data_IF_056392023383
#
_entry.id   IF_056392023383
#
_cell.length_a   1.000
_cell.length_b   1.000
_cell.length_c   1.000
_cell.angle_alpha   90.00
_cell.angle_beta   90.00
_cell.angle_gamma   90.00
#
_symmetry.space_group_name_H-M   'P 1'
#
loop_
_entity.id
_entity.type
_entity.pdbx_description
1 polymer ?
#
# COMPACT_ATOMS: atom_id res chain seq x y z
N UNK A 1 -0.59 -8.65 -10.87
CA UNK A 1 -0.64 -9.52 -11.86
C UNK A 1 -1.20 -9.24 -12.73
N UNK A 2 -0.61 -10.05 -14.02
CA UNK A 2 -1.44 -9.65 -15.62
C UNK A 2 -2.21 -10.89 -15.75
N UNK A 3 -2.93 -10.81 -16.77
CA UNK A 3 -3.92 -12.12 -17.31
C UNK A 3 -3.40 -13.32 -17.62
N UNK A 4 -1.89 -13.09 -18.24
CA UNK A 4 -1.01 -13.98 -18.52
C UNK A 4 -0.32 -14.73 -17.02
N UNK A 5 -0.20 -14.37 -15.88
CA UNK A 5 0.20 -14.85 -14.63
C UNK A 5 1.34 -14.13 -14.33
N UNK A 6 1.80 -13.27 -14.93
CA UNK A 6 3.00 -12.61 -14.73
C UNK A 6 2.74 -12.21 -13.42
N UNK A 7 4.07 -12.00 -12.39
CA UNK A 7 3.58 -10.80 -11.22
C UNK A 7 4.67 -9.72 -11.80
N UNK A 8 4.26 -8.81 -11.42
CA UNK A 8 4.89 -7.18 -11.83
C UNK A 8 5.28 -6.89 -10.64
N UNK A 9 6.82 -6.34 -9.91
CA UNK A 9 7.04 -6.15 -8.98
C UNK A 9 8.06 -4.78 -9.27
N UNK A 10 7.86 -3.82 -8.18
CA UNK A 10 8.84 -2.24 -8.13
C UNK A 10 9.75 -2.57 -6.69
N UNK A 11 10.47 -1.96 -6.85
CA UNK A 11 11.48 -1.69 -5.77
C UNK A 11 11.59 -0.43 -5.42
N UNK A 12 11.59 -0.29 -4.18
CA UNK A 12 12.13 0.90 -3.25
C UNK A 12 13.42 1.55 -3.93
N UNK A 13 14.51 1.15 -3.09
CA UNK A 13 15.75 1.64 -3.15
C UNK A 13 16.46 0.98 -4.40
N UNK A 14 16.27 -0.13 -4.82
CA UNK A 14 16.74 -0.27 -6.38
C UNK A 14 16.68 0.11 -7.34
N UNK A 15 15.58 0.64 -7.31
CA UNK A 15 15.06 1.57 -8.45
C UNK A 15 14.66 0.85 -9.71
N UNK A 16 14.52 -0.17 -9.44
CA UNK A 16 14.25 -1.23 -10.88
C UNK A 16 12.50 -1.75 -10.96
N UNK A 17 11.90 -2.44 -11.85
CA UNK A 17 10.84 -3.10 -12.20
C UNK A 17 11.04 -4.39 -12.36
N UNK A 18 10.55 -5.18 -12.04
CA UNK A 18 10.59 -6.58 -12.19
C UNK A 18 9.42 -7.38 -13.14
N UNK A 19 9.85 -8.52 -13.70
CA UNK A 19 8.30 -9.13 -13.99
C UNK A 19 8.98 -10.51 -13.58
N UNK A 20 8.13 -11.03 -12.46
CA UNK A 20 8.46 -12.43 -12.06
C UNK A 20 7.34 -13.45 -12.81
N UNK A 21 7.69 -14.78 -13.47
CA UNK A 21 7.34 -15.85 -14.34
C UNK A 21 7.44 -17.26 -13.34
N UNK A 22 6.46 -17.74 -13.46
CA UNK A 22 6.10 -19.41 -12.63
C UNK A 22 5.16 -19.99 -14.43
N UNK A 23 6.50 -20.09 -15.33
CA UNK A 23 6.01 -20.65 -16.09
C UNK A 23 5.10 -22.42 -15.80
N UNK A 24 5.70 -23.05 -14.88
CA UNK A 24 5.33 -24.45 -15.03
C UNK A 24 3.90 -24.43 -13.98
N UNK A 25 3.47 -23.08 -13.07
CA UNK A 25 2.71 -23.10 -12.30
C UNK A 25 3.18 -23.67 -10.61
N UNK A 26 4.05 -24.24 -10.45
CA UNK A 26 4.91 -24.90 -9.07
C UNK A 26 5.47 -24.09 -7.99
N UNK A 27 4.21 -22.47 -8.32
CA UNK A 27 4.79 -21.64 -6.99
C UNK A 27 6.17 -21.50 -7.14
N UNK A 28 7.28 -21.64 -7.62
CA UNK A 28 8.23 -20.95 -7.63
C UNK A 28 8.63 -20.40 -9.08
N UNK A 29 9.27 -18.84 -9.08
CA UNK A 29 9.83 -18.19 -9.68
C UNK A 29 10.56 -18.98 -10.94
N UNK A 30 10.46 -19.34 -12.01
CA UNK A 30 11.25 -19.97 -13.07
C UNK A 30 11.89 -18.82 -14.00
N UNK A 31 11.36 -17.89 -14.10
CA UNK A 31 12.65 -16.26 -14.35
C UNK A 31 12.10 -15.13 -13.85
N UNK A 32 13.03 -14.37 -13.39
CA UNK A 32 13.06 -12.71 -13.04
C UNK A 32 13.78 -12.13 -13.83
N UNK A 33 12.78 -11.36 -14.59
CA UNK A 33 13.53 -10.35 -15.19
C UNK A 33 13.46 -8.93 -15.05
N UNK A 34 14.44 -7.74 -14.90
CA UNK A 34 14.69 -6.80 -14.85
C UNK A 34 13.73 -5.99 -16.35
N UNK A 35 12.95 -5.38 -16.01
CA UNK A 35 12.27 -4.76 -17.12
C UNK A 35 12.94 -3.17 -17.27
N UNK A 36 13.16 -2.50 -16.17
CA UNK A 36 13.39 -1.17 -16.23
C UNK A 36 14.66 -0.68 -15.12
N UNK A 37 14.96 0.07 -14.83
CA UNK A 37 16.30 0.47 -13.79
C UNK A 37 16.34 1.72 -13.91
N UNK A 38 17.12 2.44 -12.72
CA UNK A 38 16.85 3.71 -12.60
C UNK A 38 16.10 4.59 -11.97
N UNK A 39 14.86 4.05 -11.96
CA UNK A 39 13.64 4.64 -11.56
C UNK A 39 14.13 4.93 -10.21
N UNK A 40 13.04 6.07 -9.94
CA UNK A 40 12.98 6.85 -8.47
C UNK A 40 11.83 6.32 -7.44
N UNK A 41 11.90 5.47 -6.71
CA UNK A 41 11.16 4.65 -6.08
C UNK A 41 10.14 4.19 -6.83
N UNK A 42 9.76 3.37 -8.09
CA UNK A 42 8.91 2.87 -8.65
C UNK A 42 8.13 1.56 -7.74
N UNK A 43 7.68 2.22 -6.59
CA UNK A 43 6.91 1.06 -5.95
C UNK A 43 5.41 1.09 -6.37
N UNK A 44 4.22 2.08 -6.81
CA UNK A 44 2.97 1.83 -6.83
C UNK A 44 2.87 0.87 -8.64
N UNK A 45 2.29 -0.17 -8.71
CA UNK A 45 2.19 -1.18 -9.68
C UNK A 45 0.57 -1.53 -9.70
N UNK A 46 0.05 -1.21 -10.97
CA UNK A 46 -1.11 -1.26 -11.59
C UNK A 46 -1.28 -1.74 -12.85
N UNK A 47 -2.08 -2.88 -13.14
CA UNK A 47 -2.53 -3.35 -14.57
C UNK A 47 -3.56 -3.14 -14.94
N UNK A 48 -3.38 -2.25 -16.27
CA UNK A 48 -5.09 -2.39 -16.87
C UNK A 48 -4.78 -2.49 -18.54
N UNK A 49 -5.79 -3.56 -18.52
CA UNK A 49 -5.88 -3.38 -20.39
C UNK A 49 -4.71 -4.00 -20.99
N UNK A 50 -3.40 -4.83 -20.33
CA UNK A 50 -2.54 -5.53 -20.39
C UNK A 50 -1.58 -3.68 -20.52
N UNK A 51 -1.44 -3.02 -20.33
CA UNK A 51 -0.55 -2.45 -19.81
C UNK A 51 -0.15 -1.89 -18.21
N UNK A 52 1.30 -1.75 -17.84
CA UNK A 52 1.55 -1.51 -16.76
C UNK A 52 1.81 -0.14 -16.17
N UNK A 53 0.75 0.08 -15.45
CA UNK A 53 0.83 1.48 -14.34
C UNK A 53 2.57 1.16 -13.83
N UNK A 54 3.30 2.38 -13.66
CA UNK A 54 4.47 2.53 -12.50
C UNK A 54 4.22 3.88 -11.62
N UNK A 55 4.20 3.94 -11.02
CA UNK A 55 4.36 5.06 -10.11
C UNK A 55 5.58 5.48 -9.74
N UNK A 56 6.19 6.05 -9.96
CA UNK A 56 8.15 7.01 -9.14
C UNK A 56 7.26 7.94 -8.59
N UNK A 57 8.52 8.51 -7.70
CA UNK A 57 8.31 9.79 -6.60
C UNK A 57 7.43 10.93 -7.40
N UNK A 58 7.80 11.35 -8.86
CA UNK A 58 7.14 12.53 -9.14
C UNK A 58 6.42 12.12 -10.88
N UNK A 59 6.23 10.76 -10.73
CA UNK A 59 5.82 11.43 -12.20
C UNK A 59 5.13 9.23 -11.83
N UNK A 60 4.08 9.18 -13.45
CA UNK A 60 3.11 7.79 -13.57
C UNK A 60 3.54 7.75 -14.74
N UNK A 61 4.13 6.32 -15.02
CA UNK A 61 4.30 6.04 -16.42
C UNK A 61 3.43 4.90 -16.94
N UNK A 62 3.52 4.38 -18.22
CA UNK A 62 2.77 3.05 -18.85
C UNK A 62 3.84 2.19 -19.48
N UNK A 63 3.63 1.21 -19.15
CA UNK A 63 4.50 0.81 -19.98
C UNK A 63 3.35 -0.14 -21.00
N UNK A 64 3.69 -0.25 -22.27
CA UNK A 64 2.44 -0.79 -23.09
C UNK A 64 2.27 -2.57 -23.07
N UNK A 65 1.28 -3.04 -23.54
CA UNK A 65 1.20 -4.38 -23.76
C UNK A 65 2.21 -5.29 -23.29
N UNK A 66 2.44 -5.09 -22.12
CA UNK A 66 3.63 -5.52 -20.88
C UNK A 66 4.07 -7.01 -20.84
N UNK A 67 2.76 -7.67 -20.57
CA UNK A 67 2.92 -8.86 -20.74
C UNK A 67 3.85 -9.95 -22.27
N UNK A 68 3.28 -8.88 -23.15
CA UNK A 68 4.78 -9.84 -24.87
C UNK A 68 5.82 -8.61 -24.57
N UNK A 69 6.06 -7.89 -23.98
CA UNK A 69 7.08 -6.63 -24.03
C UNK A 69 8.14 -6.60 -23.32
N UNK A 70 7.96 -7.44 -21.69
CA UNK A 70 8.61 -6.85 -20.62
C UNK A 70 10.26 -8.08 -20.65
N UNK A 71 10.32 -8.87 -21.66
CA UNK A 71 11.56 -9.46 -21.63
C UNK A 71 12.36 -8.57 -22.42
N UNK A 72 11.69 -7.75 -23.31
CA UNK A 72 12.72 -6.52 -24.69
C UNK A 72 13.10 -5.57 -23.49
N UNK A 73 12.56 -4.86 -22.83
CA UNK A 73 12.53 -3.70 -21.90
C UNK A 73 12.23 -2.45 -22.18
N UNK A 74 10.96 -2.82 -22.38
CA UNK A 74 10.46 -1.50 -23.23
C UNK A 74 10.70 -0.36 -22.61
N UNK A 75 10.71 0.56 -23.47
CA UNK A 75 10.44 2.31 -23.16
C UNK A 75 8.59 2.28 -22.29
N UNK A 76 8.79 3.01 -21.27
CA UNK A 76 7.36 3.48 -21.02
C UNK A 76 7.57 5.05 -21.68
N UNK A 77 6.02 5.10 -22.20
CA UNK A 77 5.39 6.64 -21.98
C UNK A 77 4.92 7.21 -20.65
N UNK A 78 5.15 8.86 -20.71
CA UNK A 78 4.89 9.45 -19.24
C UNK A 78 4.04 9.17 -19.33
N UNK A 79 2.56 8.96 -18.46
CA UNK A 79 1.23 9.35 -18.21
C UNK A 79 1.04 10.86 -18.10
N UNK A 80 2.14 10.94 -16.67
CA UNK A 80 1.85 12.50 -16.14
C UNK A 80 3.30 12.84 -15.33
N UNK A 81 3.53 14.13 -14.99
CA UNK A 81 5.23 14.03 -14.71
C UNK A 81 4.99 15.29 -13.43
N UNK A 82 4.17 15.83 -13.65
CA UNK A 82 3.58 17.07 -12.38
C UNK A 82 3.83 16.81 -11.12
N UNK A 83 3.96 15.56 -10.64
CA UNK A 83 4.27 15.12 -9.06
C UNK A 83 5.16 15.97 -8.18
N UNK A 84 4.64 16.39 -7.01
CA UNK A 84 6.02 16.60 -6.12
C UNK A 84 7.71 15.51 -5.87
N UNK A 85 8.52 16.02 -5.83
CA UNK A 85 9.85 15.06 -5.99
C UNK A 85 10.55 14.97 -4.65
N UNK A 86 9.50 15.06 -3.76
CA UNK A 86 10.19 14.61 -2.13
C UNK A 86 9.88 13.13 -2.10
N UNK A 87 11.02 12.97 -1.49
CA UNK A 87 11.29 11.15 -1.56
C UNK A 87 10.89 10.67 -0.23
N UNK A 88 10.75 11.49 1.45
CA UNK A 88 10.09 11.33 2.29
C UNK A 88 8.41 11.10 2.32
N UNK A 89 8.19 10.15 2.69
CA UNK A 89 7.58 9.72 2.13
C UNK A 89 6.36 9.66 0.67
N UNK A 90 7.33 9.56 -0.09
CA UNK A 90 7.37 9.81 -1.06
C UNK A 90 6.83 8.91 -2.63
N UNK A 91 7.09 7.33 -2.08
CA UNK A 91 6.57 6.07 -2.73
C UNK A 91 5.23 6.29 -3.06
N UNK A 92 5.02 5.74 -3.87
CA UNK A 92 3.61 5.64 -4.57
C UNK A 92 3.24 3.98 -4.35
N UNK A 93 1.41 4.08 -3.91
CA UNK A 93 0.85 3.01 -3.79
C UNK A 93 -0.30 3.20 -5.67
N UNK A 94 -0.33 2.50 -6.34
CA UNK A 94 -1.21 1.89 -7.16
C UNK A 94 -2.44 1.25 -7.33
N UNK A 95 -3.39 2.04 -7.89
CA UNK A 95 -4.92 0.74 -8.22
C UNK A 95 -5.84 1.71 -9.00
N UNK A 96 -6.74 0.80 -9.72
CA UNK A 96 -7.89 1.48 -10.45
C UNK A 96 -9.08 1.37 -9.66
N UNK A 97 -9.76 1.98 -9.34
CA UNK A 97 -11.24 2.09 -8.49
C UNK A 97 -12.29 1.62 -9.80
N UNK A 98 -13.46 0.51 -8.98
CA UNK A 98 -14.35 0.05 -9.90
C UNK A 98 -15.00 0.79 -10.81
N UNK A 99 -14.80 2.09 -10.82
CA UNK A 99 -15.35 3.18 -12.32
C UNK A 99 -14.11 3.12 -12.88
N UNK A 100 -12.50 3.10 -12.78
CA UNK A 100 -11.57 2.87 -14.17
C UNK A 100 -10.94 4.03 -13.79
N UNK A 101 -11.00 4.89 -12.81
CA UNK A 101 -9.98 6.05 -12.13
C UNK A 101 -8.75 5.24 -11.61
N UNK A 102 -7.41 5.60 -12.11
CA UNK A 102 -6.30 5.18 -11.24
C UNK A 102 -5.96 6.46 -10.00
N UNK A 103 -6.14 5.52 -8.99
CA UNK A 103 -5.77 6.03 -7.47
C UNK A 103 -4.51 5.98 -7.05
N UNK A 104 -3.96 6.89 -6.62
CA UNK A 104 -2.27 7.37 -6.26
C UNK A 104 -2.15 7.82 -4.98
N UNK A 105 -1.10 7.80 -4.05
CA UNK A 105 -0.79 8.26 -2.74
C UNK A 105 0.33 9.07 -3.03
N UNK A 106 -0.12 10.89 -2.31
CA UNK A 106 1.32 11.41 -2.23
C UNK A 106 1.65 11.99 -0.65
N UNK A 107 2.13 11.14 0.14
CA UNK A 107 2.46 11.21 1.28
C UNK A 107 3.07 12.39 1.71
N UNK A 108 2.85 12.49 3.29
CA UNK A 108 3.59 14.01 4.17
C UNK A 108 4.86 14.29 3.80
N UNK A 109 5.99 14.70 3.11
CA UNK A 109 7.05 14.49 3.00
C UNK A 109 7.71 14.96 4.39
N UNK A 110 7.52 14.88 5.31
CA UNK A 110 7.90 15.36 7.16
C UNK A 110 7.25 13.99 7.93
N UNK A 111 7.79 13.96 8.85
CA UNK A 111 6.88 13.32 10.22
C UNK A 111 5.95 13.82 10.59
N UNK A 112 5.84 15.37 10.32
CA UNK A 112 4.69 15.91 10.99
C UNK A 112 4.51 17.66 10.25
N UNK A 113 3.81 17.99 9.67
CA UNK A 113 4.13 19.32 8.76
C UNK A 113 3.40 19.77 7.60
N UNK A 114 2.68 20.78 7.80
CA UNK A 114 1.58 21.22 6.70
C UNK A 114 2.72 22.31 5.45
N UNK A 115 2.21 21.47 4.55
CA UNK A 115 3.07 22.28 2.98
C UNK A 115 2.07 23.07 2.79
N UNK A 116 2.28 23.86 1.24
CA UNK A 116 1.91 24.83 0.36
C UNK A 116 1.10 23.99 -0.56
N UNK A 117 1.98 23.13 -0.93
CA UNK A 117 1.48 22.22 -2.15
C UNK A 117 -0.32 21.50 -1.52
N UNK A 118 -1.24 21.40 -2.00
CA UNK A 118 -1.99 20.87 -1.03
C UNK A 118 -2.44 19.27 -1.39
N UNK A 119 -1.52 19.16 -2.46
CA UNK A 119 -1.20 17.79 -2.69
C UNK A 119 -0.46 16.27 -1.54
N UNK A 120 0.35 17.23 -0.84
CA UNK A 120 0.90 16.55 0.29
C UNK A 120 0.03 15.95 1.09
N UNK A 121 0.10 14.76 1.62
CA UNK A 121 -0.61 14.17 2.65
C UNK A 121 -2.49 13.59 2.10
N UNK A 122 -2.28 13.58 1.15
CA UNK A 122 -3.61 13.12 0.36
C UNK A 122 -3.27 11.67 -0.56
N UNK A 123 -4.80 10.95 -0.49
CA UNK A 123 -4.77 9.90 -1.50
C UNK A 123 -5.55 10.99 -2.68
N UNK A 124 -4.70 10.65 -4.11
CA UNK A 124 -5.39 11.24 -5.07
C UNK A 124 -5.57 10.59 -6.36
N UNK A 125 -6.65 10.91 -6.94
CA UNK A 125 -7.66 9.52 -8.28
C UNK A 125 -7.08 10.99 -9.20
N UNK A 126 -7.05 9.55 -10.81
CA UNK A 126 -7.08 10.01 -11.79
C UNK A 126 -7.71 10.02 -13.37
N UNK A 127 -8.43 10.46 -13.38
CA UNK A 127 -9.44 10.02 -14.94
C UNK A 127 -8.70 9.57 -16.00
N UNK A 128 -7.90 8.65 -16.51
CA UNK A 128 -6.78 8.37 -17.46
C UNK A 128 -7.06 8.50 -18.97
N UNK A 129 -9.16 8.75 -19.30
CA UNK A 129 -9.23 8.86 -20.42
C UNK A 129 -9.67 10.50 -20.90
N UNK A 130 -9.54 11.21 -19.27
CA UNK A 130 -9.73 12.67 -20.04
C UNK A 130 -8.47 13.36 -20.14
N UNK A 131 -8.93 14.05 -20.87
CA UNK A 131 -8.04 15.35 -21.61
C UNK A 131 -8.21 16.92 -21.52
N UNK A 132 -7.11 17.70 -20.78
CA UNK A 132 -6.08 17.37 -20.31
C UNK A 132 -6.05 16.39 -18.58
N UNK A 133 -5.53 15.54 -18.84
CA UNK A 133 -5.42 14.76 -17.30
C UNK A 133 -5.00 15.90 -16.83
N UNK A 134 -5.59 15.19 -14.74
CA UNK A 134 -5.74 16.89 -14.20
C UNK A 134 -6.25 15.49 -12.74
N UNK A 135 -5.20 15.17 -12.09
CA UNK A 135 -5.10 14.62 -10.58
C UNK A 135 -6.05 15.40 -9.38
N UNK A 136 -6.76 14.82 -8.64
CA UNK A 136 -7.95 15.61 -8.12
C UNK A 136 -7.84 15.09 -6.55
N UNK A 137 -8.12 15.61 -5.50
CA UNK A 137 -7.55 14.60 -4.15
C UNK A 137 -8.74 14.67 -3.56
N UNK A 138 -9.19 13.14 -3.51
CA UNK A 138 -9.86 12.17 -3.42
C UNK A 138 -9.72 12.47 -1.31
N UNK A 139 -8.81 12.25 -0.80
CA UNK A 139 -8.84 12.04 0.85
C UNK A 139 -7.99 13.10 0.98
N UNK A 140 -8.25 13.76 1.56
CA UNK A 140 -7.03 15.08 2.91
C UNK A 140 -6.92 14.17 4.68
N UNK A 141 -5.69 14.93 4.45
CA UNK A 141 -5.33 14.56 6.37
C UNK A 141 -4.34 12.88 6.32
N UNK A 142 -4.56 12.32 4.91
CA UNK A 142 -3.40 10.76 5.33
C UNK A 142 -1.92 11.25 5.32
N UNK A 143 -1.59 10.74 6.31
CA UNK A 143 0.30 11.08 6.52
C UNK A 143 1.07 10.60 5.38
N UNK A 144 0.78 9.05 5.80
CA UNK A 144 1.75 8.15 4.56
C UNK A 144 1.03 7.07 4.32
N UNK A 145 -0.15 6.58 3.43
CA UNK A 145 -0.97 5.46 3.80
C UNK A 145 0.19 5.01 1.86
N UNK A 146 0.15 3.62 1.99
CA UNK A 146 1.20 2.82 1.72
C UNK A 146 -0.01 1.59 0.95
N UNK A 147 -1.35 1.63 1.29
CA UNK A 147 -1.88 0.42 0.83
C UNK A 147 -3.33 0.69 0.51
N UNK A 148 -4.08 0.65 0.19
CA UNK A 148 -5.69 0.53 -0.20
C UNK A 148 -6.17 -0.47 -0.96
N UNK A 149 -7.60 -0.38 -1.14
CA UNK A 149 -8.46 -1.37 -1.77
C UNK A 149 -9.72 -0.94 -1.68
N UNK A 150 -10.39 -1.64 -2.59
CA UNK A 150 -11.70 -0.95 -2.66
C UNK A 150 -13.07 -2.30 -2.46
N UNK A 151 -13.77 -1.80 -0.97
CA UNK A 151 -14.84 -2.94 -0.61
C UNK A 151 -15.48 -3.74 -1.52
N UNK A 152 -15.50 -5.05 -1.60
CA UNK A 152 -15.94 -5.99 -3.19
C UNK A 152 -17.36 -5.75 -3.00
N UNK A 153 -18.27 -5.41 -2.10
CA UNK A 153 -19.34 -5.06 -1.90
C UNK A 153 -20.15 -3.61 -2.29
N UNK A 154 -19.23 -2.65 -1.38
CA UNK A 154 -20.05 -1.36 -1.70
C UNK A 154 -19.06 -0.28 -2.45
N UNK A 155 -17.68 -0.74 -3.05
CA UNK A 155 -17.03 -0.15 -3.58
C UNK A 155 -16.32 0.93 -3.41
N UNK A 156 -16.22 1.43 -1.79
CA UNK A 156 -15.81 1.86 -0.63
C UNK A 156 -14.59 2.11 -0.87
N UNK A 157 -13.39 2.95 -1.08
CA UNK A 157 -12.72 3.16 -0.94
C UNK A 157 -12.45 2.81 0.78
N UNK A 158 -11.11 1.81 1.06
CA UNK A 158 -10.64 1.61 2.18
C UNK A 158 -8.66 1.42 1.96
N UNK A 159 -7.97 1.89 3.05
CA UNK A 159 -6.65 2.54 3.43
C UNK A 159 -5.94 2.14 4.53
N UNK A 160 -4.95 2.02 4.52
CA UNK A 160 -4.04 1.89 5.74
C UNK A 160 -3.44 3.22 5.65
N UNK A 161 -3.07 3.68 7.37
CA UNK A 161 -2.09 4.61 6.98
C UNK A 161 -1.35 4.87 8.45
N UNK A 162 0.11 5.23 8.01
CA UNK A 162 0.84 5.14 9.04
C UNK A 162 1.30 5.92 9.82
N UNK A 163 0.81 6.17 11.44
CA UNK A 163 1.03 6.83 12.44
C UNK A 163 2.46 7.89 12.75
N UNK A 164 2.17 9.00 12.83
CA UNK A 164 3.69 10.37 13.20
C UNK A 164 4.17 9.23 14.22
N UNK A 165 6.00 9.51 14.26
CA UNK A 165 6.94 9.07 15.22
C UNK A 165 7.23 9.98 16.18
N UNK A 166 7.82 9.67 17.20
CA UNK A 166 8.59 10.63 18.44
C UNK A 166 7.06 11.15 19.42
N UNK A 167 5.98 10.72 19.42
CA UNK A 167 5.11 11.01 20.86
C UNK A 167 4.91 9.38 21.55
N UNK A 168 6.11 8.85 21.44
CA UNK A 168 6.16 7.72 22.28
C UNK A 168 6.37 6.28 21.88
N UNK A 169 6.50 5.12 22.27
CA UNK A 169 6.11 3.72 21.91
C UNK A 169 5.11 2.98 22.04
N UNK A 170 3.74 3.93 22.43
CA UNK A 170 2.97 3.27 22.46
C UNK A 170 1.78 4.60 21.62
N UNK A 171 2.23 5.49 21.30
CA UNK A 171 1.49 6.60 20.69
C UNK A 171 1.80 7.13 19.19
N UNK A 172 1.02 7.41 18.58
CA UNK A 172 0.11 7.18 18.25
C UNK A 172 -0.34 5.62 17.71
N UNK A 173 -1.24 5.01 17.24
CA UNK A 173 -2.01 3.64 16.69
C UNK A 173 -1.98 3.95 14.88
N UNK A 174 -1.36 3.61 14.54
CA UNK A 174 -1.50 3.41 13.26
C UNK A 174 -3.26 3.08 12.59
N UNK A 175 -3.44 3.23 11.64
CA UNK A 175 -4.96 3.19 10.88
C UNK A 175 -5.25 2.27 10.08
N UNK A 176 -6.48 1.94 10.35
CA UNK A 176 -7.37 1.21 9.13
C UNK A 176 -8.43 2.30 8.72
N UNK A 177 -8.26 2.92 7.42
CA UNK A 177 -9.69 4.43 7.49
C UNK A 177 -10.20 3.44 6.14
N UNK A 178 -11.77 4.24 6.15
CA UNK A 178 -12.58 3.76 4.96
C UNK A 178 -13.22 5.69 4.31
N UNK A 179 -12.98 5.66 3.07
CA UNK A 179 -13.42 7.10 2.53
C UNK A 179 -14.71 6.61 1.50
N UNK A 180 -15.92 6.70 1.89
CA UNK A 180 -17.11 6.47 1.19
C UNK A 180 -17.25 7.38 0.01
N UNK A 181 -16.84 8.40 0.45
CA UNK A 181 -16.91 9.60 -0.89
C UNK A 181 -15.63 10.80 -0.86
N UNK A 182 -15.35 11.28 -1.87
CA UNK A 182 -14.44 12.29 -1.86
C UNK A 182 -14.65 13.22 -1.09
N UNK A 183 -13.15 14.32 -0.53
CA UNK A 183 -13.52 15.64 0.28
C UNK A 183 -13.27 15.01 1.66
N UNK A 184 -13.19 13.99 2.10
CA UNK A 184 -12.89 13.77 3.47
C UNK A 184 -11.90 13.92 4.06
N UNK A 185 -11.57 14.26 5.34
CA UNK A 185 -10.36 14.95 5.83
C UNK A 185 -9.91 13.49 7.16
N UNK A 186 -8.80 12.83 7.45
CA UNK A 186 -8.42 12.07 7.94
C UNK A 186 -7.69 12.39 9.35
N UNK A 187 -7.77 13.79 9.34
CA UNK A 187 -6.70 14.00 10.98
C UNK A 187 -5.60 14.68 10.47
N UNK A 188 -4.03 14.47 10.32
CA UNK A 188 -3.08 14.48 9.80
C UNK A 188 -3.08 16.14 8.88
N UNK A 189 -2.18 16.98 9.91
CA UNK A 189 -1.40 17.09 10.78
C UNK A 189 -1.70 17.35 12.29
N UNK A 190 -2.94 17.09 12.57
CA UNK A 190 -3.77 18.47 13.73
C UNK A 190 -4.27 16.72 14.93
N UNK A 191 -4.64 15.39 14.41
CA UNK A 191 -5.14 14.41 14.82
C UNK A 191 -4.16 13.29 14.24
N UNK A 192 -4.09 12.46 15.24
CA UNK A 192 -3.68 11.27 15.12
C UNK A 192 -4.78 10.31 15.53
N UNK A 193 -4.86 8.71 14.99
CA UNK A 193 -5.77 7.94 15.79
C UNK A 193 -6.92 8.70 15.56
N UNK A 194 -8.05 8.10 16.59
CA UNK A 194 -9.15 8.32 16.75
C UNK A 194 -9.18 9.82 17.60
N UNK A 195 -8.07 9.92 18.61
CA UNK A 195 -8.25 11.10 19.94
C UNK A 195 -7.12 11.52 20.15
N UNK A 196 -5.71 11.36 19.55
CA UNK A 196 -4.58 12.20 19.64
C UNK A 196 -4.42 13.28 19.22
N UNK A 197 -4.37 14.46 20.01
CA UNK A 197 -3.99 15.70 19.20
C UNK A 197 -2.48 16.20 19.19
N UNK A 198 -2.10 16.85 17.68
CA UNK A 198 -0.93 16.73 17.67
C UNK A 198 -0.44 17.78 19.09
N UNK A 199 0.55 18.01 19.31
CA UNK A 199 0.83 18.94 20.43
C UNK A 199 1.64 19.95 19.61
N UNK A 200 2.16 20.40 18.32
CA UNK A 200 2.68 21.27 17.57
C UNK A 200 1.44 22.13 16.82
N UNK A 201 -0.11 20.95 16.32
CA UNK A 201 -0.56 21.87 15.60
C UNK A 201 -2.03 22.14 16.06
N UNK A 202 -2.27 20.89 17.23
CA UNK A 202 -3.65 21.61 17.88
C UNK A 202 -4.55 20.51 17.41
N UNK A 203 -5.95 20.95 18.47
CA UNK A 203 -6.85 20.32 17.68
C UNK A 203 -7.18 20.82 16.24
N UNK A 204 -8.43 20.07 14.83
CA UNK A 204 -8.81 20.42 13.99
C UNK A 204 -9.90 21.31 14.28
N UNK A 205 -10.14 22.17 13.36
CA UNK A 205 -11.22 23.27 13.28
C UNK A 205 -12.11 22.55 12.52
N UNK A 206 -12.06 21.53 12.01
CA UNK A 206 -12.96 21.23 11.23
C UNK A 206 -12.82 19.87 11.08
N UNK A 207 -14.27 19.08 10.19
CA UNK A 207 -14.66 17.44 10.58
C UNK A 207 -13.71 16.73 10.27
N UNK A 208 -13.50 15.92 10.60
CA UNK A 208 -12.57 14.63 10.55
C UNK A 208 -12.82 13.05 10.71
N UNK A 209 -12.53 12.78 10.23
CA UNK A 209 -13.15 11.27 9.94
C UNK A 209 -12.53 10.13 10.95
N UNK A 210 -12.48 9.35 11.90
CA UNK A 210 -12.36 8.37 12.63
C UNK A 210 -11.55 7.47 11.74
N UNK A 211 -10.76 6.58 12.14
CA UNK A 211 -10.51 5.36 11.99
C UNK A 211 -11.16 4.34 11.92
N UNK A 212 -11.96 3.30 10.98
CA UNK A 212 -12.11 2.59 11.88
C UNK A 212 -11.66 1.10 12.36
N UNK A 213 -10.11 1.31 12.19
CA UNK A 213 -9.55 0.31 13.43
C UNK A 213 -8.42 1.14 13.47
N UNK A 214 -7.74 1.01 14.67
CA UNK A 214 -6.34 1.43 15.20
C UNK A 214 -6.00 0.11 15.45
N UNK A 215 -4.94 -0.01 14.64
CA UNK A 215 -4.35 -1.47 14.19
C UNK A 215 -2.85 -1.42 15.05
N UNK A 216 -2.55 -0.34 16.02
CA UNK A 216 -1.61 -0.40 17.45
C UNK A 216 -0.61 0.56 16.57
N UNK A 217 0.41 1.31 18.05
CA UNK A 217 1.11 1.69 18.01
C UNK A 217 2.55 1.43 16.95
N UNK A 218 2.74 1.77 15.89
CA UNK A 218 4.29 1.83 15.05
C UNK A 218 4.39 0.52 14.32
N UNK A 219 3.29 -0.22 13.93
CA UNK A 219 3.29 -1.60 13.26
C UNK A 219 3.60 -1.35 12.12
N UNK A 220 3.51 -0.04 11.29
CA UNK A 220 3.37 0.31 10.15
C UNK A 220 2.59 -0.20 9.23
N UNK A 221 1.79 -0.72 8.73
CA UNK A 221 0.60 -1.29 7.75
C UNK A 221 0.79 -0.45 6.49
N UNK A 222 1.67 -1.24 5.42
CA UNK A 222 1.89 -1.07 4.10
C UNK A 222 0.70 -1.48 3.74
N UNK A 223 0.63 -2.76 2.68
CA UNK A 223 -0.94 -2.93 1.91
C UNK A 223 -1.37 -3.67 2.79
N UNK A 224 -3.12 -3.34 2.19
CA UNK A 224 -4.00 -3.82 2.49
C UNK A 224 -4.96 -4.85 1.28
N UNK A 225 -5.64 -5.87 1.62
CA UNK A 225 -6.22 -6.57 0.64
C UNK A 225 -7.87 -7.19 1.08
N UNK A 226 -9.02 -6.70 0.56
CA UNK A 226 -9.95 -7.71 0.88
C UNK A 226 -9.63 -9.08 0.45
N UNK A 227 -9.72 -9.70 0.80
CA UNK A 227 -9.51 -11.35 0.46
C UNK A 227 -11.26 -11.65 0.00
N UNK A 228 -11.12 -12.02 -1.62
CA UNK A 228 -11.74 -12.39 -1.99
C UNK A 228 -12.09 -14.24 -2.56
N UNK A 229 -10.97 -14.63 -2.53
CA UNK A 229 -10.63 -16.01 -3.26
C UNK A 229 -11.44 -17.03 -2.25
N UNK A 230 -11.48 -18.60 -3.01
CA UNK A 230 -11.80 -19.86 -2.25
C UNK A 230 -11.07 -20.66 -1.19
N UNK A 231 -9.54 -20.33 -1.87
CA UNK A 231 -8.62 -21.41 -1.19
C UNK A 231 -8.82 -21.09 0.29
N UNK A 232 -8.57 -19.80 0.97
CA UNK A 232 -8.73 -20.41 2.44
C UNK A 232 -10.51 -20.22 3.01
N UNK A 233 -10.40 -21.16 4.13
CA UNK A 233 -11.72 -21.23 5.21
C UNK A 233 -12.85 -20.20 4.29
N UNK A 234 -13.95 -20.06 4.72
CA UNK A 234 -15.01 -19.48 4.19
C UNK A 234 -15.15 -18.08 5.38
N UNK A 235 -14.67 -18.22 6.48
CA UNK A 235 -14.32 -17.25 7.70
C UNK A 235 -13.52 -16.02 6.94
N UNK A 236 -12.54 -16.29 6.05
CA UNK A 236 -12.31 -15.13 5.95
C UNK A 236 -12.11 -14.38 4.23
N UNK A 237 -13.12 -14.71 3.75
CA UNK A 237 -13.86 -14.13 2.67
C UNK A 237 -14.26 -12.64 3.21
N UNK A 238 -13.87 -11.60 2.54
CA UNK A 238 -14.41 -10.17 2.73
C UNK A 238 -13.54 -9.95 3.96
N UNK A 239 -12.94 -10.66 5.01
CA UNK A 239 -11.65 -9.90 5.46
C UNK A 239 -10.67 -9.33 5.02
N UNK A 240 -10.35 -8.13 5.60
CA UNK A 240 -8.87 -7.32 5.25
C UNK A 240 -7.90 -7.68 5.86
N UNK A 241 -6.84 -8.29 5.06
CA UNK A 241 -5.50 -8.86 5.03
C UNK A 241 -4.76 -7.59 4.75
N UNK A 242 -3.57 -7.35 5.95
CA UNK A 242 -2.65 -6.14 6.30
C UNK A 242 -1.75 -6.68 6.30
N UNK A 243 -0.53 -5.88 5.54
CA UNK A 243 1.01 -6.25 6.24
C UNK A 243 1.80 -5.44 6.69
N UNK A 244 1.77 -5.96 7.97
CA UNK A 244 2.17 -4.98 9.26
C UNK A 244 4.09 -4.63 8.81
N UNK A 245 4.42 -3.97 8.65
CA UNK A 245 5.83 -3.73 7.81
C UNK A 245 6.76 -3.66 9.18
N UNK A 246 6.18 -3.15 10.31
CA UNK A 246 6.77 -2.89 11.68
C UNK A 246 7.85 -1.92 12.04
N UNK A 247 7.59 -1.69 13.43
CA UNK A 247 8.19 -0.81 14.10
C UNK A 247 9.69 -0.47 13.96
N UNK A 248 10.04 0.73 13.74
CA UNK A 248 11.50 1.56 13.92
C UNK A 248 12.11 1.84 14.90
N UNK A 249 11.32 2.48 15.49
CA UNK A 249 11.19 3.99 16.43
C UNK A 249 10.91 3.71 17.80
N UNK A 250 10.40 2.19 18.19
CA UNK A 250 10.16 2.06 19.41
C UNK A 250 11.14 1.55 20.40
N UNK A 251 11.47 2.14 21.62
CA UNK A 251 12.87 1.99 22.59
C UNK A 251 13.14 0.24 22.66
N UNK A 252 14.14 -0.08 22.91
CA UNK A 252 14.27 -1.86 23.27
C UNK A 252 13.84 -2.50 24.19
N UNK A 253 13.18 -1.69 25.70
CA UNK A 253 12.28 -2.36 26.27
C UNK A 253 10.71 -2.28 25.98
N UNK A 254 10.22 -1.85 25.43
CA UNK A 254 8.99 -1.86 24.64
C UNK A 254 8.93 -2.76 23.85
N UNK A 255 10.26 -3.22 23.29
CA UNK A 255 9.75 -4.10 22.02
C UNK A 255 9.43 -3.68 20.56
N UNK A 256 9.58 -4.69 19.60
CA UNK A 256 8.73 -3.94 18.73
C UNK A 256 7.93 -4.79 18.05
N UNK A 257 6.52 -3.84 17.59
CA UNK A 257 5.13 -4.45 16.91
C UNK A 257 5.44 -4.21 15.60
N UNK A 258 4.19 -5.04 14.66
CA UNK A 258 4.48 -5.63 13.25
C UNK A 258 4.85 -6.87 13.14
N UNK A 259 5.42 -6.57 11.85
CA UNK A 259 6.07 -7.50 11.34
C UNK A 259 5.12 -9.10 11.35
N UNK A 260 4.53 -8.65 10.61
CA UNK A 260 3.02 -10.02 10.77
C UNK A 260 2.06 -9.45 9.59
N UNK A 261 1.32 -10.34 9.31
CA UNK A 261 -0.35 -10.30 8.68
C UNK A 261 -1.04 -10.09 9.75
N UNK A 262 -1.74 -9.01 9.69
CA UNK A 262 -3.34 -8.80 10.79
C UNK A 262 -4.34 -9.01 9.79
N UNK A 263 -4.85 -9.69 10.27
CA UNK A 263 -6.45 -10.03 9.45
C UNK A 263 -7.21 -9.01 10.24
N UNK A 264 -8.11 -8.24 9.40
CA UNK A 264 -9.42 -6.90 10.18
C UNK A 264 -11.00 -7.37 9.46
N UNK A 265 -11.57 -8.14 10.60
CA UNK A 265 -12.95 -7.90 10.04
C UNK A 265 -13.77 -6.77 9.51
N UNK A 266 -14.03 -6.23 8.39
CA UNK A 266 -14.52 -5.15 8.36
C UNK A 266 -15.94 -4.26 8.72
N UNK A 267 -16.75 -5.48 9.20
CA UNK A 267 -17.85 -5.07 10.13
C UNK A 267 -17.54 -5.07 11.70
N UNK A 268 -16.97 -5.45 12.28
CA UNK A 268 -17.22 -5.70 13.72
C UNK A 268 -15.61 -4.90 14.09
N UNK A 269 -14.44 -4.60 13.25
CA UNK A 269 -13.44 -4.79 13.89
C UNK A 269 -12.02 -5.38 14.54
N UNK A 270 -12.94 -6.11 14.61
CA UNK A 270 -11.91 -7.56 15.18
C UNK A 270 -10.94 -7.79 14.66
N UNK A 271 -9.74 -7.58 15.28
CA UNK A 271 -8.46 -8.06 14.60
C UNK A 271 -7.97 -9.48 15.29
N UNK A 272 -6.82 -9.77 14.36
CA UNK A 272 -6.34 -11.28 14.70
C UNK A 272 -4.70 -11.48 14.01
N UNK A 273 -3.72 -11.87 14.18
CA UNK A 273 -3.13 -12.47 13.32
C UNK A 273 -3.04 -13.55 12.53
N UNK A 274 -2.52 -13.35 11.37
CA UNK A 274 -2.59 -14.81 10.36
C UNK A 274 -1.10 -15.53 10.26
N UNK A 275 -0.03 -14.91 10.52
CA UNK A 275 0.91 -15.01 10.06
C UNK A 275 1.66 -14.00 10.54
N UNK A 276 3.01 -14.51 11.74
CA UNK A 276 4.01 -13.70 12.27
C UNK A 276 5.14 -14.35 11.95
N UNK A 277 6.22 -14.06 12.42
CA UNK A 277 7.52 -15.19 13.01
C UNK A 277 8.49 -14.59 12.35
N UNK A 278 8.39 -13.21 11.42
CA UNK A 278 9.54 -12.61 11.26
C UNK A 278 10.61 -11.22 11.55
N UNK A 279 10.23 -11.16 12.54
CA UNK A 279 10.55 -11.04 14.37
C UNK A 279 10.86 -11.93 15.22
N UNK A 280 12.06 -12.24 15.47
CA UNK A 280 12.69 -13.15 16.57
C UNK A 280 13.52 -12.73 17.63
N UNK A 281 13.22 -12.96 18.58
CA UNK A 281 14.16 -11.95 19.62
C UNK A 281 14.24 -10.72 19.66
N UNK A 282 13.25 -10.25 18.94
CA UNK A 282 13.23 -8.16 18.64
C UNK A 282 14.02 -8.18 17.99
N UNK A 283 14.52 -9.31 16.60
CA UNK A 283 15.52 -8.81 15.65
C UNK A 283 14.50 -8.96 14.53
N UNK A 284 14.60 -8.53 13.58
CA UNK A 284 13.37 -8.62 12.36
C UNK A 284 14.33 -9.35 10.98
N UNK A 285 13.84 -9.96 10.57
CA UNK A 285 14.89 -10.98 9.70
C UNK A 285 13.92 -10.48 8.25
N UNK A 286 12.66 -10.07 8.34
CA UNK A 286 11.96 -9.97 7.33
C UNK A 286 10.98 -8.50 7.51
N UNK A 287 10.19 -8.36 6.99
CA UNK A 287 9.16 -7.00 6.59
C UNK A 287 8.35 -7.39 5.69
N UNK A 288 7.21 -7.34 6.10
CA UNK A 288 6.29 -7.62 4.74
C UNK A 288 5.32 -6.81 4.32
N UNK A 289 5.39 -6.40 3.21
CA UNK A 289 5.07 -5.13 2.33
C UNK A 289 3.82 -4.91 1.74
N UNK A 290 3.70 -6.19 0.89
CA UNK A 290 2.60 -5.86 -0.23
C UNK A 290 1.65 -7.76 -0.17
N UNK A 291 0.66 -7.48 -0.05
CA UNK A 291 -0.29 -8.41 -0.12
C UNK A 291 -1.44 -8.55 -2.48
N UNK A 292 -1.05 -9.80 -2.63
CA UNK A 292 -1.53 -9.98 -3.83
C UNK A 292 -2.29 -11.41 -4.04
N UNK A 293 -3.65 -11.27 -4.29
CA UNK A 293 -4.90 -11.93 -4.68
C UNK A 293 -3.86 -13.23 -5.57
N UNK A 294 -4.23 -14.25 -5.59
CA UNK A 294 -3.59 -14.87 -7.28
C UNK A 294 -5.32 -15.80 -7.06
N UNK A 295 -4.85 -15.89 -9.01
CA UNK A 295 -6.38 -16.29 -8.98
C UNK A 295 -7.30 -18.00 -8.48
N UNK A 296 -6.19 -18.52 -8.11
CA UNK A 296 -6.19 -20.02 -7.09
C UNK A 296 -6.89 -19.62 -5.57
N UNK A 297 -6.77 -18.46 -5.57
CA UNK A 297 -6.84 -17.93 -4.11
C UNK A 297 -6.06 -17.73 -2.89
N UNK A 298 -4.65 -18.26 -3.20
CA UNK A 298 -3.46 -17.86 -3.00
C UNK A 298 -2.91 -16.51 -2.74
N UNK A 299 -1.79 -16.22 -1.31
CA UNK A 299 -1.46 -15.05 -1.53
C UNK A 299 0.21 -14.98 -2.02
N UNK A 300 -0.03 -13.88 -2.79
CA UNK A 300 1.39 -13.69 -2.42
C UNK A 300 1.87 -12.38 -1.62
N UNK A 301 2.89 -12.44 -0.81
CA UNK A 301 3.31 -11.59 0.26
C UNK A 301 4.86 -11.15 0.04
N UNK A 302 5.16 -9.80 -0.16
CA UNK A 302 6.15 -9.25 -0.70
C UNK A 302 6.85 -9.26 0.86
N UNK A 303 8.47 -9.09 0.86
CA UNK A 303 9.38 -8.54 2.03
C UNK A 303 10.69 -7.82 1.28
N UNK A 304 10.67 -6.40 1.46
CA UNK A 304 11.54 -6.25 1.32
C UNK A 304 12.98 -6.17 1.73
N UNK A 305 12.77 -6.26 3.28
CA UNK A 305 14.18 -6.76 4.29
C UNK A 305 14.26 -8.53 3.41
N UNK A 306 13.91 -9.23 3.32
CA UNK A 306 14.65 -10.79 3.23
C UNK A 306 14.54 -10.53 1.37
N UNK A 307 14.36 -9.55 0.22
CA UNK A 307 13.76 -9.31 -0.92
C UNK A 307 13.85 -10.77 -1.46
N UNK A 308 12.26 -10.92 -1.10
CA UNK A 308 11.73 -12.40 -1.31
C UNK A 308 10.05 -12.44 -2.03
N UNK A 309 9.75 -12.93 -2.20
CA UNK A 309 8.35 -12.84 -2.45
C UNK A 309 7.38 -14.29 -1.90
N UNK A 310 7.20 -14.35 -1.08
CA UNK A 310 6.56 -15.53 -0.39
C UNK A 310 5.17 -16.13 -1.00
N UNK A 311 4.83 -16.82 -1.44
CA UNK A 311 4.03 -17.95 -1.45
C UNK A 311 3.08 -18.34 -0.24
N UNK A 312 1.62 -18.17 0.09
CA UNK A 312 0.51 -18.34 1.22
C UNK A 312 -0.76 -19.14 0.59
N UNK A 313 -0.33 -20.72 0.72
CA UNK A 313 -1.73 -21.50 0.45
C UNK A 313 -2.36 -22.37 1.64
N UNK A 314 -3.51 -22.89 1.51
CA UNK A 314 -4.42 -23.12 2.50
C UNK A 314 -4.35 -24.78 2.41
N UNK A 315 -3.96 -25.10 2.85
CA UNK A 315 -4.03 -27.25 2.13
C UNK A 315 -5.51 -27.52 3.68
N UNK A 316 -5.88 -28.35 3.09
CA UNK A 316 -6.98 -29.03 4.00
C UNK A 316 -6.76 -30.43 4.80
N UNK A 317 -6.37 -30.15 5.86
CA UNK A 317 -5.56 -31.65 7.18
C UNK A 317 -6.16 -32.88 6.50
#
# INVERSE_FOLDING_TARGET
LSESGIVYAGSLRAGNLYGVLDANSDGSADKVVTIDHNLTLPTGIAIRDGDLYVGAVNKLLVYQNIDRTFEASPEPFVLYDQLPEETHHGWKYLGFSPEGNLFFNVGAPCNVCVKENPWFATIMHLDIERVPLQPEIFARGVRNSVGFSWHPGTGELWFTDNGRDLLGDDTPSCELNRAPIAGLHFGFPYRHASSVIDPKFGAPTFPVEPPVVELGPHVAPLAMKFYTGAMFPERYRGEIFIAEHGSWNRTPEAGHTGYNITIVNPETGATSILIDGWLQNNVAWGRPTDILEMPDGSLLIADDRANVIYRLSYEVP
#
